data_IF_973449338318
#
_entry.id   IF_973449338318
#
_cell.length_a   1.000
_cell.length_b   1.000
_cell.length_c   1.000
_cell.angle_alpha   90.00
_cell.angle_beta   90.00
_cell.angle_gamma   90.00
#
_symmetry.space_group_name_H-M   'P 1'
#
loop_
_entity.id
_entity.type
_entity.pdbx_description
1 polymer ?
#
# COMPACT_ATOMS: atom_id res chain seq x y z
N UNK A 1 -56.77 -63.23 5.86
CA UNK A 1 -57.24 -62.61 5.23
C UNK A 1 -58.48 -62.09 4.81
N UNK A 2 -58.32 -60.27 5.22
CA UNK A 2 -57.71 -59.37 4.82
C UNK A 2 -57.39 -57.88 5.72
N UNK A 3 -57.27 -56.56 5.28
CA UNK A 3 -55.94 -56.27 4.63
C UNK A 3 -55.59 -55.23 5.47
N UNK A 4 -54.41 -54.25 4.81
CA UNK A 4 -53.94 -52.97 5.05
C UNK A 4 -53.00 -52.60 6.73
N UNK A 5 -52.19 -51.86 6.28
CA UNK A 5 -51.53 -50.80 5.43
C UNK A 5 -50.14 -50.76 5.32
N UNK A 6 -49.81 -50.18 4.65
CA UNK A 6 -48.22 -49.78 4.36
C UNK A 6 -48.30 -48.36 5.29
N UNK A 7 -47.46 -48.06 5.77
CA UNK A 7 -46.43 -46.86 6.56
C UNK A 7 -45.46 -46.12 5.38
N UNK A 8 -45.97 -45.36 4.43
CA UNK A 8 -46.09 -43.76 5.34
C UNK A 8 -44.45 -43.78 4.92
N UNK A 9 -43.54 -43.15 4.35
CA UNK A 9 -42.61 -42.64 4.13
C UNK A 9 -42.69 -41.51 5.50
N UNK A 10 -42.36 -41.65 6.67
CA UNK A 10 -41.71 -40.22 7.50
C UNK A 10 -40.21 -40.38 8.16
N UNK A 11 -39.08 -40.76 7.21
CA UNK A 11 -37.99 -40.15 7.54
C UNK A 11 -37.79 -39.10 7.31
N UNK A 12 -39.07 -38.03 8.10
CA UNK A 12 -38.27 -36.51 8.28
C UNK A 12 -37.21 -36.32 8.46
N UNK A 13 -35.95 -36.25 8.10
CA UNK A 13 -34.71 -34.76 8.33
C UNK A 13 -35.17 -34.54 9.30
N UNK A 14 -34.88 -35.15 10.35
CA UNK A 14 -34.52 -34.81 11.42
C UNK A 14 -32.83 -34.79 11.79
N UNK A 15 -32.43 -33.45 11.63
CA UNK A 15 -31.40 -32.36 12.23
C UNK A 15 -30.75 -32.51 11.43
N UNK A 16 -30.29 -31.53 10.35
CA UNK A 16 -29.79 -30.36 10.21
C UNK A 16 -30.16 -29.42 10.84
N UNK A 17 -29.02 -29.30 11.17
CA UNK A 17 -29.12 -27.59 12.04
C UNK A 17 -28.10 -27.93 13.14
N UNK A 18 -26.68 -28.14 13.09
CA UNK A 18 -25.54 -28.21 14.19
C UNK A 18 -25.49 -26.85 14.51
N UNK A 19 -26.30 -25.83 15.49
CA UNK A 19 -26.44 -24.43 15.66
C UNK A 19 -25.26 -24.02 16.09
N UNK A 20 -24.50 -22.62 15.38
CA UNK A 20 -23.12 -22.46 14.75
C UNK A 20 -23.33 -21.79 16.33
N UNK A 21 -22.09 -22.52 17.02
CA UNK A 21 -21.83 -22.18 18.34
C UNK A 21 -21.31 -20.68 18.36
N UNK A 22 -22.18 -19.65 18.99
CA UNK A 22 -21.86 -18.12 19.13
C UNK A 22 -20.95 -18.18 19.74
N UNK A 23 -19.50 -17.40 19.90
CA UNK A 23 -18.39 -17.19 20.53
C UNK A 23 -19.07 -16.91 21.50
N UNK A 24 -18.55 -16.73 23.10
CA UNK A 24 -18.63 -16.31 23.89
C UNK A 24 -18.47 -14.84 24.02
N UNK A 25 -18.99 -14.17 24.79
CA UNK A 25 -18.49 -12.70 25.23
C UNK A 25 -17.34 -12.24 25.44
N UNK A 26 -16.43 -13.04 25.97
CA UNK A 26 -14.99 -13.13 26.77
C UNK A 26 -14.07 -13.39 25.45
N UNK A 27 -14.63 -14.29 24.37
CA UNK A 27 -14.00 -14.60 23.44
C UNK A 27 -13.94 -13.49 22.39
N UNK A 28 -15.45 -12.52 22.21
CA UNK A 28 -15.34 -12.16 21.22
C UNK A 28 -14.45 -10.69 21.55
N UNK A 29 -14.64 -10.46 23.08
CA UNK A 29 -13.72 -9.63 23.28
C UNK A 29 -12.04 -9.46 22.87
N UNK A 30 -11.58 -10.70 23.14
CA UNK A 30 -9.86 -10.92 22.97
C UNK A 30 -10.25 -10.84 21.24
N UNK A 31 -10.66 -11.32 20.50
CA UNK A 31 -10.70 -11.48 19.27
C UNK A 31 -10.39 -9.46 18.82
N UNK A 32 -11.73 -9.09 19.13
CA UNK A 32 -11.53 -7.64 19.06
C UNK A 32 -10.36 -6.75 19.76
N UNK A 33 -9.83 -7.33 20.99
CA UNK A 33 -8.41 -6.62 21.16
C UNK A 33 -7.55 -7.11 20.31
N UNK A 34 -7.28 -8.37 19.77
CA UNK A 34 -6.19 -8.64 18.84
C UNK A 34 -6.11 -8.17 17.54
N UNK A 35 -7.45 -7.87 16.64
CA UNK A 35 -7.47 -7.51 15.79
C UNK A 35 -7.17 -5.96 15.54
N UNK A 36 -7.83 -5.02 16.64
CA UNK A 36 -7.77 -4.00 17.08
C UNK A 36 -6.01 -3.58 17.31
N UNK A 37 -5.51 -4.50 17.74
CA UNK A 37 -3.67 -4.11 18.09
C UNK A 37 -3.16 -4.30 16.83
N UNK A 38 -3.41 -5.73 15.78
CA UNK A 38 -2.80 -5.90 14.59
C UNK A 38 -2.89 -4.38 13.65
N UNK A 39 -4.68 -4.12 13.82
CA UNK A 39 -4.84 -2.84 13.03
C UNK A 39 -3.85 -1.47 13.22
N UNK A 40 -3.72 -1.03 14.42
CA UNK A 40 -2.59 -0.38 15.00
C UNK A 40 -1.03 -1.04 14.87
N UNK A 41 -0.92 -2.18 14.48
CA UNK A 41 0.02 -2.10 14.06
C UNK A 41 0.84 -2.25 12.60
N UNK A 42 -0.70 -2.90 11.91
CA UNK A 42 -0.12 -2.60 10.22
C UNK A 42 -0.16 -0.60 9.83
N UNK A 43 -0.92 0.16 10.68
CA UNK A 43 -0.97 1.31 10.65
C UNK A 43 0.31 1.84 10.51
N UNK A 44 0.86 1.71 11.92
CA UNK A 44 2.29 2.17 12.24
C UNK A 44 3.19 1.42 11.18
N UNK A 45 3.00 0.39 10.52
CA UNK A 45 4.31 -0.10 9.43
C UNK A 45 3.79 0.74 7.88
N UNK A 46 2.64 0.45 8.02
CA UNK A 46 2.55 1.85 6.65
C UNK A 46 2.77 3.26 6.59
N UNK A 47 2.65 4.04 8.06
CA UNK A 47 3.21 5.38 8.11
C UNK A 47 4.78 5.18 8.33
N UNK A 48 5.40 4.21 8.81
CA UNK A 48 6.91 4.46 8.92
C UNK A 48 7.55 3.90 7.19
N UNK A 49 6.81 3.07 6.45
CA UNK A 49 6.88 3.06 4.56
C UNK A 49 6.72 4.21 4.26
N UNK A 50 5.70 4.84 4.10
CA UNK A 50 5.36 6.08 3.75
C UNK A 50 6.46 6.83 3.89
N UNK A 51 6.88 7.90 5.33
CA UNK A 51 7.86 8.51 5.49
C UNK A 51 9.11 8.15 5.10
N UNK A 52 9.91 6.88 4.86
CA UNK A 52 11.15 6.33 4.01
C UNK A 52 10.65 6.56 2.63
N UNK A 53 9.38 6.40 1.68
CA UNK A 53 9.26 6.69 0.68
C UNK A 53 9.27 8.46 0.32
N UNK A 54 8.64 8.87 1.24
CA UNK A 54 8.69 10.73 1.00
C UNK A 54 10.43 11.17 1.07
N UNK A 55 10.65 10.52 2.11
CA UNK A 55 12.94 10.72 2.76
C UNK A 55 13.61 10.37 1.22
N UNK A 56 13.00 9.27 1.02
CA UNK A 56 13.84 8.87 -0.56
C UNK A 56 13.48 9.69 -1.39
N UNK A 57 12.30 10.12 -1.76
CA UNK A 57 12.28 10.82 -2.76
C UNK A 57 12.98 12.03 -2.88
N UNK A 58 12.35 12.79 -1.47
CA UNK A 58 13.33 14.12 -1.44
C UNK A 58 14.52 14.04 -1.39
N UNK A 59 15.36 13.09 -1.14
CA UNK A 59 16.95 12.81 -1.18
C UNK A 59 16.76 12.67 -2.76
N UNK A 60 16.24 12.04 -3.31
CA UNK A 60 17.16 12.32 -4.91
C UNK A 60 16.29 13.70 -5.68
N UNK A 61 15.43 13.92 -4.95
CA UNK A 61 14.76 15.48 -5.61
C UNK A 61 16.24 16.66 -5.21
N UNK A 62 16.94 16.52 -4.10
CA UNK A 62 17.93 17.23 -3.06
C UNK A 62 18.81 17.23 -4.59
N UNK A 63 19.49 15.87 -4.07
CA UNK A 63 20.84 15.38 -5.45
C UNK A 63 20.77 15.79 -6.62
N UNK A 64 19.77 15.53 -6.88
CA UNK A 64 19.50 15.90 -8.76
C UNK A 64 19.35 17.49 -8.77
N UNK A 65 18.87 18.51 -8.22
CA UNK A 65 18.84 19.38 -7.81
C UNK A 65 20.15 20.08 -7.27
N UNK A 66 20.70 19.42 -6.74
CA UNK A 66 22.54 20.30 -6.49
C UNK A 66 23.51 19.61 -7.90
N UNK A 67 22.98 18.74 -8.25
CA UNK A 67 24.39 18.13 -9.65
C UNK A 67 23.43 18.96 -10.62
N UNK A 68 22.37 19.25 -10.88
CA UNK A 68 22.22 20.77 -12.00
C UNK A 68 22.16 21.60 -11.53
N UNK A 69 22.49 22.44 -10.15
CA UNK A 69 23.11 23.49 -9.96
C UNK A 69 24.79 23.54 -9.91
N UNK A 70 25.18 22.62 -9.88
CA UNK A 70 26.98 22.56 -9.77
C UNK A 70 27.54 22.28 -11.54
N UNK A 71 26.05 21.91 -12.18
CA UNK A 71 26.65 21.78 -13.85
C UNK A 71 26.54 23.40 -14.50
N UNK A 72 25.70 24.09 -13.95
CA UNK A 72 25.09 25.72 -14.03
C UNK A 72 26.26 26.40 -13.73
N UNK A 73 26.28 26.37 -12.06
CA UNK A 73 27.58 27.09 -11.24
C UNK A 73 28.87 27.48 -11.96
N UNK A 74 29.07 26.28 -12.83
CA UNK A 74 30.50 26.43 -13.24
C UNK A 74 31.17 27.20 -13.94
N UNK A 75 31.94 28.11 -13.89
CA UNK A 75 32.30 29.48 -14.55
C UNK A 75 34.06 28.95 -14.67
N UNK A 76 34.08 29.83 -16.21
CA UNK A 76 35.48 30.23 -17.16
C UNK A 76 36.14 30.68 -15.85
N UNK A 77 37.31 31.10 -16.21
CA UNK A 77 38.79 32.09 -15.44
C UNK A 77 38.41 33.40 -15.90
N UNK A 78 37.64 34.16 -17.01
CA UNK A 78 37.01 35.19 -16.79
C UNK A 78 35.48 35.43 -16.40
N UNK A 79 34.59 34.13 -15.56
CA UNK A 79 33.39 34.05 -14.80
C UNK A 79 32.09 34.18 -15.35
N UNK A 80 32.66 33.75 -17.10
CA UNK A 80 31.41 33.61 -17.93
C UNK A 80 30.84 32.20 -17.56
N UNK A 81 29.49 31.55 -17.20
CA UNK A 81 29.08 30.25 -17.51
C UNK A 81 29.98 29.60 -18.11
N UNK A 82 29.71 28.39 -17.77
CA UNK A 82 31.24 27.24 -18.74
C UNK A 82 29.42 26.80 -19.15
N UNK A 83 29.64 27.21 -20.88
CA UNK A 83 28.80 26.86 -22.38
C UNK A 83 28.53 25.17 -22.40
N UNK A 84 28.90 24.21 -22.14
CA UNK A 84 29.08 22.88 -21.74
C UNK A 84 27.78 22.57 -21.42
N UNK A 85 27.50 23.02 -19.93
CA UNK A 85 26.50 22.73 -19.09
C UNK A 85 25.76 23.59 -19.35
N UNK A 86 25.80 24.79 -19.95
CA UNK A 86 24.27 25.54 -20.67
C UNK A 86 23.61 25.04 -21.38
N UNK A 87 24.22 24.24 -22.55
CA UNK A 87 23.98 23.74 -23.81
C UNK A 87 23.03 22.28 -23.00
N UNK A 88 23.74 21.25 -22.27
CA UNK A 88 23.15 20.18 -21.63
C UNK A 88 21.86 20.73 -21.51
N UNK A 89 21.63 21.77 -20.55
CA UNK A 89 20.50 22.37 -20.27
C UNK A 89 19.61 22.62 -20.62
N UNK A 90 19.86 23.10 -22.42
CA UNK A 90 19.13 24.01 -22.81
C UNK A 90 18.22 22.70 -23.64
N UNK A 91 19.29 21.43 -24.29
CA UNK A 91 19.15 20.71 -24.99
C UNK A 91 17.61 19.99 -24.03
N UNK A 92 17.95 19.99 -22.57
CA UNK A 92 16.80 19.07 -21.41
C UNK A 92 15.82 19.60 -21.90
N UNK A 93 15.73 21.44 -21.67
CA UNK A 93 14.83 22.08 -22.15
C UNK A 93 13.40 21.55 -23.26
N UNK A 94 14.63 21.77 -24.66
CA UNK A 94 14.03 21.44 -25.84
C UNK A 94 13.42 20.18 -25.84
N UNK A 95 13.64 18.94 -25.58
CA UNK A 95 13.00 17.53 -25.22
C UNK A 95 12.14 17.58 -24.82
N UNK A 96 12.09 18.30 -23.30
CA UNK A 96 11.00 18.13 -22.70
C UNK A 96 9.75 19.06 -23.01
N UNK A 97 9.78 19.82 -23.59
CA UNK A 97 8.76 21.23 -24.58
C UNK A 97 8.36 19.85 -25.93
N UNK A 98 8.78 19.20 -26.11
CA UNK A 98 8.87 18.24 -27.62
C UNK A 98 7.49 16.99 -27.49
N UNK A 99 7.75 16.81 -25.87
CA UNK A 99 6.94 15.71 -25.80
C UNK A 99 6.00 16.40 -24.87
#
# INVERSE_FOLDING_TARGET
MKPKLAPIQKEKEKTLRKDKITKSFNQKLRDDYLTRKEQQQAEKQANIERKKDIEQSLKQYKKTKQNKYKKIAKRTKSGQPLMKGQMELLLEKIQKSKE
#
